data_IF_602098487709
#
_entry.id   IF_602098487709
#
_cell.length_a   1.000
_cell.length_b   1.000
_cell.length_c   1.000
_cell.angle_alpha   90.00
_cell.angle_beta   90.00
_cell.angle_gamma   90.00
#
_symmetry.space_group_name_H-M   'P 1'
#
loop_
_entity.id
_entity.type
_entity.pdbx_description
1 polymer ?
#
# COMPACT_ATOMS: atom_id res chain seq x y z
N UNK A 1 -1.39 16.47 -16.29
CA UNK A 1 -1.93 16.11 -15.22
C UNK A 1 -1.17 16.28 -13.85
N UNK A 2 -1.60 16.41 -12.68
CA UNK A 2 -1.46 17.08 -11.50
C UNK A 2 -0.75 15.27 -10.38
N UNK A 3 0.48 15.88 -10.02
CA UNK A 3 0.76 14.35 -9.42
C UNK A 3 0.07 13.93 -8.33
N UNK A 4 0.32 12.88 -7.91
CA UNK A 4 -0.89 11.78 -6.31
C UNK A 4 -0.15 12.35 -5.58
N UNK A 5 -0.92 12.24 -4.30
CA UNK A 5 -0.13 12.29 -3.37
C UNK A 5 -0.17 10.23 -2.60
N UNK A 6 0.68 10.31 -1.39
CA UNK A 6 0.23 9.35 -1.08
C UNK A 6 -0.83 8.72 -0.63
N UNK A 7 -1.47 9.54 -0.25
CA UNK A 7 -2.97 8.91 0.19
C UNK A 7 -3.26 8.18 -1.36
N UNK A 8 -3.85 9.27 -2.35
CA UNK A 8 -4.42 8.93 -3.54
C UNK A 8 -3.65 7.65 -3.76
N UNK A 9 -2.73 7.47 -3.93
CA UNK A 9 -2.04 6.11 -3.90
C UNK A 9 -2.35 5.20 -3.79
N UNK A 10 -2.18 5.44 -2.34
CA UNK A 10 -3.01 4.37 -1.17
C UNK A 10 -4.30 4.22 -1.46
N UNK A 11 -5.47 5.03 -1.82
CA UNK A 11 -6.65 4.97 -1.72
C UNK A 11 -7.12 4.03 -3.62
N UNK A 12 -6.16 4.31 -4.41
CA UNK A 12 -5.95 3.72 -5.66
C UNK A 12 -5.70 2.14 -5.43
N UNK A 13 -4.71 1.74 -4.86
CA UNK A 13 -3.71 0.32 -4.46
C UNK A 13 -5.43 -0.01 -4.00
N UNK A 14 -6.13 -0.03 -2.91
CA UNK A 14 -6.65 -0.30 -2.11
C UNK A 14 -8.39 -0.46 -2.70
N UNK A 15 -8.63 0.30 -3.76
CA UNK A 15 -9.78 0.24 -4.89
C UNK A 15 -9.32 -0.96 -5.83
N UNK A 16 -8.27 -1.08 -6.19
CA UNK A 16 -7.68 -1.95 -6.93
C UNK A 16 -8.08 -3.48 -6.14
N UNK A 17 -7.60 -3.20 -5.57
CA UNK A 17 -7.73 -4.64 -4.58
C UNK A 17 -8.61 -5.38 -4.16
N UNK A 18 -9.84 -4.35 -3.75
CA UNK A 18 -11.56 -4.52 -3.75
C UNK A 18 -12.25 -4.64 -4.81
N UNK A 19 -11.65 -4.23 -6.33
CA UNK A 19 -12.44 -4.81 -7.48
C UNK A 19 -11.80 -6.07 -8.33
N UNK A 20 -10.71 -6.42 -6.95
CA UNK A 20 -10.60 -8.32 -7.18
C UNK A 20 -10.98 -8.62 -6.47
N UNK A 21 -11.26 -8.63 -5.00
CA UNK A 21 -12.66 -9.43 -4.40
C UNK A 21 -11.57 -10.19 -4.03
N UNK A 22 -12.35 -11.29 -3.34
CA UNK A 22 -12.08 -12.32 -3.07
C UNK A 22 -12.51 -13.48 -3.71
N UNK A 23 -13.02 -13.78 -4.48
CA UNK A 23 -14.19 -14.61 -5.59
C UNK A 23 -12.66 -15.66 -6.29
N UNK A 24 -13.60 -17.10 -6.47
CA UNK A 24 -12.72 -17.30 -7.03
C UNK A 24 -12.66 -17.67 -8.52
N UNK A 25 -11.65 -18.21 -9.32
CA UNK A 25 -11.86 -18.52 -10.82
C UNK A 25 -12.24 -20.02 -11.19
N UNK A 26 -12.74 -20.16 -12.05
CA UNK A 26 -13.21 -21.06 -12.40
C UNK A 26 -11.82 -22.15 -13.41
N UNK A 27 -10.90 -21.92 -13.35
CA UNK A 27 -9.37 -22.41 -13.51
C UNK A 27 -8.40 -22.12 -12.67
N UNK A 28 -7.63 -22.98 -12.39
CA UNK A 28 -6.35 -22.71 -11.38
C UNK A 28 -5.27 -21.52 -11.41
N UNK A 29 -5.49 -21.41 -13.19
CA UNK A 29 -4.45 -20.18 -13.63
C UNK A 29 -4.87 -19.11 -13.43
N UNK A 30 -6.39 -18.71 -13.41
CA UNK A 30 -7.33 -17.79 -12.65
C UNK A 30 -7.03 -17.71 -11.35
N UNK A 31 -7.31 -18.58 -10.69
CA UNK A 31 -7.20 -18.26 -9.15
C UNK A 31 -5.93 -17.95 -8.68
N UNK A 32 -4.62 -18.89 -9.57
CA UNK A 32 -3.36 -18.38 -9.41
C UNK A 32 -3.23 -16.47 -9.53
N UNK A 33 -3.85 -16.09 -10.98
CA UNK A 33 -3.61 -14.79 -11.03
C UNK A 33 -4.47 -14.01 -9.60
N UNK A 34 -5.52 -13.93 -9.24
CA UNK A 34 -6.57 -13.35 -8.57
C UNK A 34 -5.54 -13.28 -7.67
N UNK A 35 -5.05 -14.26 -6.80
CA UNK A 35 -4.13 -14.24 -5.87
C UNK A 35 -3.18 -13.90 -6.09
N UNK A 36 -2.03 -14.30 -6.98
CA UNK A 36 -1.20 -12.91 -7.36
C UNK A 36 -1.49 -11.64 -7.03
N UNK A 37 -2.26 -11.30 -7.90
CA UNK A 37 -2.72 -9.78 -7.64
C UNK A 37 -3.40 -9.24 -6.53
N UNK A 38 -3.71 -9.86 -5.72
CA UNK A 38 -3.83 -9.42 -4.06
C UNK A 38 -2.56 -9.71 -3.36
N UNK A 39 -1.74 -10.63 -3.45
CA UNK A 39 -0.90 -10.31 -2.60
C UNK A 39 0.30 -8.95 -3.01
N UNK A 40 0.69 -9.38 -4.33
CA UNK A 40 1.22 -7.79 -4.84
C UNK A 40 0.59 -6.56 -4.63
N UNK A 41 -0.53 -6.13 -4.98
CA UNK A 41 -1.47 -4.96 -4.24
C UNK A 41 -1.70 -4.58 -2.51
N UNK A 42 -1.45 -5.81 -2.12
CA UNK A 42 -1.36 -5.34 -0.29
C UNK A 42 0.20 -5.12 0.07
N UNK A 43 1.38 -6.24 -0.43
CA UNK A 43 2.73 -5.42 -0.25
C UNK A 43 2.70 -4.17 -1.06
N UNK A 44 2.06 -4.04 -2.11
CA UNK A 44 2.68 -2.07 -2.79
C UNK A 44 2.00 -1.34 -1.91
N UNK A 45 1.12 -1.49 -1.09
CA UNK A 45 0.05 -0.65 -0.01
C UNK A 45 1.06 -0.52 1.54
N UNK A 46 2.02 -2.06 1.60
CA UNK A 46 2.85 -1.50 3.08
C UNK A 46 4.20 -1.02 2.64
N UNK A 47 4.68 -1.32 1.34
CA UNK A 47 5.75 -0.70 0.87
C UNK A 47 5.47 0.84 0.78
N UNK A 48 4.36 1.38 0.23
CA UNK A 48 3.82 2.50 0.45
C UNK A 48 4.03 3.39 1.93
N UNK A 49 3.15 2.93 2.92
CA UNK A 49 3.69 2.80 4.16
C UNK A 49 4.59 2.73 4.40
N UNK A 50 6.04 1.99 4.46
CA UNK A 50 7.21 1.97 5.44
C UNK A 50 8.16 2.82 4.52
N UNK A 51 8.10 3.23 3.47
CA UNK A 51 8.58 4.63 2.79
C UNK A 51 8.10 6.07 3.42
N UNK A 52 6.47 6.14 3.41
CA UNK A 52 6.03 7.26 4.45
C UNK A 52 7.16 7.38 5.51
N UNK A 53 7.16 6.14 6.78
CA UNK A 53 7.46 5.89 7.47
C UNK A 53 8.80 6.18 7.29
N UNK A 54 9.88 5.97 6.81
CA UNK A 54 11.17 6.44 6.52
C UNK A 54 11.54 7.75 6.17
N UNK A 55 10.57 8.34 5.71
CA UNK A 55 10.48 9.70 5.30
C UNK A 55 10.12 10.60 6.14
N UNK A 56 9.62 10.18 6.94
CA UNK A 56 8.97 10.86 8.10
C UNK A 56 9.92 10.62 9.23
N UNK A 57 10.67 9.96 9.43
CA UNK A 57 11.98 9.78 10.41
C UNK A 57 13.14 10.47 10.12
N UNK A 58 13.05 10.83 8.85
CA UNK A 58 14.52 11.91 8.46
C UNK A 58 13.33 13.61 8.31
N UNK A 59 12.91 14.19 8.67
CA UNK A 59 12.52 15.29 9.30
C UNK A 59 12.89 15.81 10.70
N UNK A 60 14.18 15.65 10.46
CA UNK A 60 14.94 16.13 11.87
C UNK A 60 13.84 17.76 12.30
N UNK A 61 13.29 17.15 13.73
CA UNK A 61 12.40 18.08 14.34
C UNK A 61 11.46 17.49 15.19
N UNK A 62 11.72 16.23 16.03
CA UNK A 62 11.13 15.54 17.01
C UNK A 62 11.62 16.05 18.29
N UNK A 63 11.97 17.00 18.77
CA UNK A 63 12.61 17.28 20.29
C UNK A 63 11.91 16.34 20.51
N UNK A 64 13.19 15.49 21.59
CA UNK A 64 12.69 14.57 22.96
C UNK A 64 12.09 15.20 23.76
N UNK A 65 11.09 14.95 24.06
CA UNK A 65 10.00 15.71 25.44
C UNK A 65 10.20 15.44 26.74
N UNK A 66 11.57 14.43 26.60
CA UNK A 66 12.01 14.11 28.04
C UNK A 66 13.52 14.59 28.21
N UNK A 67 13.49 15.77 28.72
CA UNK A 67 14.82 16.60 28.80
C UNK A 67 14.32 16.70 30.61
N UNK A 68 15.13 16.11 31.69
CA UNK A 68 14.92 16.57 32.91
C UNK A 68 15.40 18.02 32.95
#
# INVERSE_FOLDING_TARGET
MKPLSDNEIHERLTAARQLIGDDTAETVRGDTALEAARRVLSGLSLALLLAGEQESDRLAGVKDQNAP
#
